data_IF_163704784680
#
_entry.id   IF_163704784680
#
_cell.length_a   1.000
_cell.length_b   1.000
_cell.length_c   1.000
_cell.angle_alpha   90.00
_cell.angle_beta   90.00
_cell.angle_gamma   90.00
#
_symmetry.space_group_name_H-M   'P 1'
#
loop_
_entity.id
_entity.type
_entity.pdbx_description
1 polymer ?
#
# COMPACT_ATOMS: atom_id res chain seq x y z
N UNK A 1 14.70 16.44 22.92
CA UNK A 1 14.39 15.66 22.12
C UNK A 1 14.04 14.23 22.57
N UNK A 2 13.08 14.01 22.75
CA UNK A 2 11.87 12.60 23.63
C UNK A 2 12.37 10.96 22.30
N UNK A 3 13.16 10.35 22.81
CA UNK A 3 13.22 8.97 22.57
C UNK A 3 11.98 8.16 22.65
N UNK A 4 12.06 7.86 21.33
CA UNK A 4 10.83 6.80 21.73
C UNK A 4 11.14 5.61 21.19
N UNK A 5 11.18 4.16 22.18
CA UNK A 5 11.24 3.06 21.98
C UNK A 5 9.87 2.22 21.59
N UNK A 6 10.05 1.87 20.42
CA UNK A 6 9.13 0.30 19.93
C UNK A 6 10.15 -0.77 20.52
N UNK A 7 9.02 -1.97 20.47
CA UNK A 7 9.57 -2.97 20.72
C UNK A 7 8.77 -4.37 19.90
N UNK A 8 9.72 -4.62 18.82
CA UNK A 8 8.97 -5.48 18.00
C UNK A 8 9.22 -6.73 18.46
N UNK A 9 8.96 -7.28 19.41
CA UNK A 9 9.15 -8.78 20.32
C UNK A 9 7.93 -9.78 20.20
N UNK A 10 6.81 -9.01 19.82
CA UNK A 10 5.67 -9.35 19.70
C UNK A 10 5.20 -10.16 18.05
N UNK A 11 6.42 -10.18 17.37
CA UNK A 11 6.45 -10.58 16.10
C UNK A 11 6.33 -12.03 15.70
N UNK A 12 6.39 -12.57 16.75
CA UNK A 12 6.76 -13.89 17.08
C UNK A 12 5.20 -15.19 17.16
N UNK A 13 3.98 -13.82 17.58
CA UNK A 13 3.52 -14.76 18.37
C UNK A 13 2.04 -14.81 17.31
N UNK A 14 2.38 -15.47 16.00
CA UNK A 14 1.35 -15.81 14.85
C UNK A 14 0.13 -14.80 14.32
N UNK A 15 0.19 -13.43 15.19
CA UNK A 15 -0.56 -12.35 14.55
C UNK A 15 0.36 -11.89 13.10
N UNK A 16 -0.52 -11.87 12.08
CA UNK A 16 -0.69 -10.88 11.30
C UNK A 16 0.54 -9.62 11.33
N UNK A 17 1.22 -9.69 10.73
CA UNK A 17 1.90 -8.34 11.40
C UNK A 17 1.34 -7.00 10.88
N UNK A 18 0.31 -6.71 10.18
CA UNK A 18 -0.38 -5.90 9.71
C UNK A 18 -1.36 -5.59 11.20
N UNK A 19 -1.82 -6.77 11.73
CA UNK A 19 -2.51 -6.50 12.88
C UNK A 19 -2.09 -5.85 14.46
N UNK A 20 -0.24 -6.60 13.85
CA UNK A 20 0.44 -5.54 15.12
C UNK A 20 0.75 -4.20 14.37
N UNK A 21 1.06 -3.67 13.46
CA UNK A 21 1.32 -2.49 12.64
C UNK A 21 -0.20 -1.53 13.20
N UNK A 22 -1.18 -1.76 12.96
CA UNK A 22 -2.60 -0.97 13.58
C UNK A 22 -2.64 -0.64 14.39
N UNK A 23 -2.52 -1.78 15.66
CA UNK A 23 -1.74 -1.47 16.86
C UNK A 23 -1.28 -0.83 17.49
N UNK A 24 -0.06 -0.42 16.55
CA UNK A 24 1.40 0.32 16.87
C UNK A 24 0.41 2.22 15.99
N UNK A 25 -0.08 1.93 15.25
CA UNK A 25 -0.61 3.62 15.03
C UNK A 25 -1.71 3.96 15.84
N UNK A 26 -2.43 3.03 16.28
CA UNK A 26 -3.72 2.99 17.49
C UNK A 26 -3.09 3.61 19.37
N UNK A 27 -1.90 3.18 19.06
CA UNK A 27 -1.20 3.86 20.69
C UNK A 27 -1.03 5.17 20.94
N UNK A 28 -1.32 5.22 21.79
CA UNK A 28 -1.08 6.95 22.27
C UNK A 28 0.83 7.62 22.74
N UNK A 29 1.40 6.23 23.17
CA UNK A 29 2.99 6.95 22.79
C UNK A 29 3.35 6.74 21.26
N UNK A 30 2.81 5.93 20.18
CA UNK A 30 3.51 5.90 18.74
C UNK A 30 2.84 6.66 17.58
N UNK A 31 1.56 6.97 18.11
CA UNK A 31 0.56 7.35 16.78
C UNK A 31 1.21 8.63 16.29
N UNK A 32 1.19 9.77 17.21
CA UNK A 32 1.99 11.00 16.57
C UNK A 32 2.82 11.00 16.22
N UNK A 33 4.11 9.75 16.08
CA UNK A 33 5.33 10.04 15.76
C UNK A 33 5.09 8.76 14.07
N UNK A 34 4.62 8.10 14.60
CA UNK A 34 4.20 7.34 13.04
C UNK A 34 3.36 8.05 12.24
N UNK A 35 2.05 8.86 12.50
CA UNK A 35 1.21 9.44 11.73
C UNK A 35 2.31 10.69 11.03
N UNK A 36 3.03 11.06 11.10
CA UNK A 36 4.09 11.73 10.80
C UNK A 36 5.35 11.54 9.51
N UNK A 37 4.92 9.98 9.60
CA UNK A 37 5.69 8.69 8.27
C UNK A 37 4.50 8.00 7.65
N UNK A 38 4.89 8.04 6.50
CA UNK A 38 3.64 7.28 5.41
C UNK A 38 3.36 5.69 5.76
N UNK A 39 2.38 5.40 5.98
CA UNK A 39 2.34 4.02 6.55
C UNK A 39 3.23 2.91 5.41
N UNK A 40 3.16 2.74 4.09
CA UNK A 40 4.47 1.70 3.64
C UNK A 40 5.45 2.22 3.61
N UNK A 41 5.86 3.11 4.65
CA UNK A 41 7.98 3.21 5.04
C UNK A 41 7.92 2.26 6.24
N UNK A 42 6.51 2.57 7.31
CA UNK A 42 6.38 1.84 8.40
C UNK A 42 6.26 0.66 7.97
N UNK A 43 5.34 -0.12 7.55
CA UNK A 43 5.68 -1.54 7.26
C UNK A 43 6.66 -1.92 7.00
N UNK A 44 7.11 -1.16 5.55
CA UNK A 44 8.35 -1.85 5.41
C UNK A 44 9.26 -2.11 5.75
N UNK A 45 9.38 -0.62 6.38
CA UNK A 45 10.47 -0.96 8.16
C UNK A 45 10.11 -1.89 8.88
N UNK A 46 8.85 -2.49 9.54
CA UNK A 46 9.14 -3.69 9.95
C UNK A 46 9.01 -4.91 9.54
N UNK A 47 8.79 -4.94 8.15
CA UNK A 47 8.99 -6.12 7.48
C UNK A 47 10.71 -6.25 7.48
N UNK A 48 11.25 -5.34 7.25
CA UNK A 48 12.82 -5.65 7.02
C UNK A 48 13.51 -5.86 8.41
N UNK A 49 13.07 -5.21 9.52
CA UNK A 49 13.69 -5.65 11.08
C UNK A 49 12.83 -7.33 11.30
N UNK A 50 11.61 -7.79 11.15
CA UNK A 50 11.46 -8.96 11.24
C UNK A 50 12.08 -9.99 10.46
N UNK A 51 12.35 -9.55 9.49
CA UNK A 51 13.25 -10.90 8.24
C UNK A 51 14.74 -10.31 8.94
N UNK A 52 15.19 -9.82 9.50
CA UNK A 52 16.38 -9.31 10.22
C UNK A 52 16.60 -10.14 11.55
N UNK A 53 15.36 -10.33 11.89
CA UNK A 53 15.13 -11.13 13.28
C UNK A 53 15.22 -12.92 12.90
N UNK A 54 14.54 -12.68 12.00
CA UNK A 54 14.84 -14.22 11.19
C UNK A 54 15.73 -14.99 10.62
N UNK A 55 17.17 -13.97 10.23
CA UNK A 55 18.38 -14.25 10.21
C UNK A 55 18.43 -14.30 8.39
N UNK A 56 17.16 -13.44 8.00
CA UNK A 56 17.16 -12.85 6.38
C UNK A 56 18.22 -11.93 6.54
N UNK A 57 19.32 -12.30 5.19
CA UNK A 57 19.92 -11.06 5.08
C UNK A 57 19.27 -9.81 4.31
N UNK A 58 19.79 -8.17 4.72
CA UNK A 58 19.27 -7.30 4.57
C UNK A 58 19.20 -7.10 2.96
N UNK A 59 20.20 -7.28 2.24
CA UNK A 59 19.61 -6.95 0.76
C UNK A 59 18.73 -8.13 0.36
N UNK A 60 18.71 -9.54 0.97
CA UNK A 60 17.48 -10.08 0.37
C UNK A 60 16.01 -9.72 0.45
N UNK A 61 16.12 -9.04 2.09
CA UNK A 61 14.68 -8.42 2.61
C UNK A 61 14.32 -7.35 1.62
N UNK A 62 15.09 -6.58 1.57
CA UNK A 62 15.19 -5.35 0.66
C UNK A 62 14.65 -5.48 -0.65
N UNK A 63 15.14 -6.65 -1.20
CA UNK A 63 14.62 -7.30 -2.98
C UNK A 63 12.86 -7.82 -2.79
N UNK A 64 12.66 -8.76 -1.47
CA UNK A 64 11.53 -9.32 -1.25
C UNK A 64 10.43 -7.77 -0.96
N UNK A 65 10.92 -6.91 -0.53
CA UNK A 65 10.09 -5.89 -0.41
C UNK A 65 9.75 -4.93 -1.40
N UNK A 66 11.04 -5.19 -2.84
CA UNK A 66 10.52 -3.66 -3.91
C UNK A 66 9.65 -5.14 -4.78
N UNK A 67 9.95 -6.80 -4.56
CA UNK A 67 9.16 -7.29 -5.73
C UNK A 67 7.38 -7.15 -5.00
N UNK A 68 7.23 -7.28 -3.69
CA UNK A 68 5.71 -7.21 -3.08
C UNK A 68 5.08 -5.66 -3.50
N UNK A 69 6.05 -4.44 -3.01
CA UNK A 69 5.70 -3.24 -3.01
C UNK A 69 5.39 -2.54 -4.60
N UNK A 70 6.02 -3.16 -5.61
CA UNK A 70 5.65 -3.24 -7.07
C UNK A 70 4.02 -3.33 -7.57
N UNK A 71 3.37 -2.47 -7.98
CA UNK A 71 2.28 -2.63 -8.27
C UNK A 71 2.21 -2.89 -9.79
N UNK A 72 1.83 -3.71 -10.27
CA UNK A 72 1.72 -4.28 -11.69
C UNK A 72 0.40 -4.31 -12.25
N UNK A 73 0.13 -3.57 -13.69
CA UNK A 73 -1.24 -3.61 -14.04
C UNK A 73 -1.94 -5.07 -14.62
N UNK A 74 -0.70 -6.06 -14.82
CA UNK A 74 -1.56 -7.07 -15.21
C UNK A 74 -1.60 -8.65 -14.27
N UNK A 75 -1.38 -8.00 -13.08
CA UNK A 75 -1.21 -8.68 -11.67
C UNK A 75 -2.55 -9.14 -11.08
N UNK A 76 -2.92 -11.12 -10.95
CA UNK A 76 -4.20 -11.43 -10.73
C UNK A 76 -3.74 -11.13 -8.88
N UNK A 77 -3.88 -10.30 -8.38
CA UNK A 77 -4.79 -10.31 -7.06
C UNK A 77 -5.48 -10.83 -6.05
N UNK A 78 -6.19 -11.58 -7.20
CA UNK A 78 -7.13 -12.89 -6.46
C UNK A 78 -6.01 -13.95 -5.83
N UNK A 79 -5.38 -14.30 -6.38
CA UNK A 79 -4.41 -15.37 -6.15
C UNK A 79 -2.96 -14.71 -5.14
N UNK A 80 -3.03 -13.87 -4.53
CA UNK A 80 -2.24 -13.26 -3.81
C UNK A 80 -2.46 -13.44 -2.15
N UNK A 81 -1.92 -13.73 -1.13
CA UNK A 81 -1.83 -13.49 0.22
C UNK A 81 -2.86 -12.24 0.36
N UNK A 82 -3.60 -11.91 1.89
CA UNK A 82 -4.05 -10.67 2.18
C UNK A 82 -3.12 -9.88 2.61
N UNK A 83 -2.17 -10.36 3.23
CA UNK A 83 -0.77 -9.67 3.63
C UNK A 83 -0.03 -9.12 2.21
N UNK A 84 0.17 -9.53 1.05
CA UNK A 84 0.70 -9.26 -0.40
C UNK A 84 -0.33 -7.87 -0.64
N UNK A 85 -1.49 -7.87 -0.63
CA UNK A 85 -2.81 -7.45 -1.34
C UNK A 85 -2.81 -6.12 -0.31
N UNK A 86 -2.83 -6.09 1.06
CA UNK A 86 -3.10 -4.61 1.96
C UNK A 86 -1.72 -3.84 1.66
N UNK A 87 -0.48 -4.94 1.43
CA UNK A 87 1.13 -4.00 1.32
C UNK A 87 0.84 -3.34 0.00
N UNK A 88 0.33 -4.02 -0.81
CA UNK A 88 0.20 -3.33 -2.19
C UNK A 88 -0.55 -2.61 -2.84
N UNK A 89 -2.05 -2.31 -1.79
CA UNK A 89 -2.94 -1.35 -1.27
C UNK A 89 -2.47 -0.32 -0.94
N UNK A 90 -1.44 -0.50 0.08
CA UNK A 90 -0.81 1.13 0.92
C UNK A 90 -0.19 1.56 0.16
N UNK A 91 0.73 0.66 -1.03
CA UNK A 91 1.62 1.68 -1.86
C UNK A 91 0.56 2.88 -2.85
N UNK A 92 -0.28 1.56 -3.43
CA UNK A 92 -1.13 2.51 -4.36
C UNK A 92 -1.69 3.42 -3.82
N UNK A 93 -2.35 3.35 -2.55
CA UNK A 93 -3.07 4.92 -1.84
C UNK A 93 -1.71 5.90 -1.98
N UNK A 94 -0.86 5.70 -1.19
CA UNK A 94 0.40 6.24 -1.58
C UNK A 94 0.66 7.37 -2.51
N UNK A 95 0.83 6.83 -3.49
CA UNK A 95 0.68 6.81 -4.95
C UNK A 95 -0.05 7.73 -5.19
N UNK A 96 -1.38 7.17 -5.50
CA UNK A 96 -2.56 8.22 -5.57
C UNK A 96 -2.48 9.60 -4.41
N UNK A 97 -2.17 9.04 -3.33
CA UNK A 97 -2.27 11.02 -2.54
C UNK A 97 -1.40 11.68 -3.31
N UNK A 98 -0.12 11.20 -3.28
CA UNK A 98 1.26 12.53 -4.25
C UNK A 98 0.96 12.91 -5.82
N UNK A 99 -0.15 11.75 -6.20
CA UNK A 99 -0.60 12.89 -7.55
C UNK A 99 -1.88 13.47 -7.58
N UNK A 100 -2.65 13.36 -6.70
CA UNK A 100 -3.86 14.07 -6.15
C UNK A 100 -3.84 15.28 -6.76
N UNK A 101 -4.49 16.17 -7.86
CA UNK A 101 -4.38 17.42 -8.40
C UNK A 101 -5.57 17.97 -7.44
N UNK A 102 -5.57 18.41 -6.55
CA UNK A 102 -6.78 19.10 -5.89
C UNK A 102 -7.27 20.23 -6.31
N UNK A 103 -8.45 20.88 -6.15
CA UNK A 103 -9.34 21.88 -6.40
C UNK A 103 -8.23 23.37 -5.60
N UNK A 104 -7.35 24.11 -6.67
CA UNK A 104 -6.30 25.09 -5.90
C UNK A 104 -5.11 24.76 -5.82
N UNK A 105 -5.00 23.80 -6.55
CA UNK A 105 -3.25 23.23 -7.16
C UNK A 105 -3.06 24.07 -8.80
N UNK A 106 -1.83 24.42 -8.95
CA UNK A 106 -1.60 25.72 -9.97
C UNK A 106 -1.99 24.81 -11.09
N UNK A 107 -2.19 23.66 -11.07
CA UNK A 107 -2.03 22.26 -12.75
C UNK A 107 -3.05 22.16 -12.36
N UNK A 108 -4.19 22.52 -11.47
CA UNK A 108 -5.44 21.92 -11.28
C UNK A 108 -6.06 22.50 -12.98
N UNK A 109 -7.20 21.60 -13.58
CA UNK A 109 -7.93 22.01 -14.53
C UNK A 109 -9.46 21.30 -14.61
N UNK A 110 -10.70 22.28 -14.30
CA UNK A 110 -11.80 21.56 -14.64
C UNK A 110 -11.99 21.22 -16.19
N UNK A 111 -12.59 20.28 -16.19
CA UNK A 111 -13.17 19.37 -17.74
C UNK A 111 -12.18 19.02 -18.40
N UNK A 112 -10.91 18.73 -17.96
CA UNK A 112 -9.79 17.93 -18.60
C UNK A 112 -10.10 17.32 -19.80
N UNK A 113 -10.01 17.83 -21.44
CA UNK A 113 -10.39 16.65 -21.98
C UNK A 113 -9.42 15.65 -22.15
N UNK A 114 -9.65 14.43 -21.85
CA UNK A 114 -8.67 13.52 -22.13
C UNK A 114 -9.25 12.48 -23.39
N UNK A 115 -8.33 12.34 -24.35
CA UNK A 115 -8.59 11.63 -25.67
C UNK A 115 -8.01 10.37 -25.22
N UNK A 116 -9.07 9.37 -24.71
CA UNK A 116 -8.76 7.40 -24.24
C UNK A 116 -8.40 7.27 -26.31
N UNK A 117 -7.55 6.27 -26.09
CA UNK A 117 -7.12 5.09 -27.17
C UNK A 117 -8.47 4.92 -27.26
N UNK A 118 -8.83 4.56 -28.42
CA UNK A 118 -10.14 3.41 -28.74
C UNK A 118 -10.08 2.08 -28.62
N UNK A 119 -11.13 2.32 -27.64
CA UNK A 119 -11.41 1.37 -26.90
C UNK A 119 -12.01 0.29 -27.57
N UNK A 120 -11.62 -1.31 -27.99
CA UNK A 120 -11.94 -1.80 -28.95
C UNK A 120 -12.72 -3.14 -28.21
N UNK A 121 -12.95 -3.22 -27.09
CA UNK A 121 -13.65 -3.92 -26.02
C UNK A 121 -14.92 -3.54 -26.11
N UNK A 122 -15.76 -4.39 -26.72
CA UNK A 122 -17.42 -4.11 -26.38
C UNK A 122 -17.78 -4.54 -24.87
N UNK A 123 -18.09 -3.98 -24.34
CA UNK A 123 -18.26 -4.35 -22.90
C UNK A 123 -19.75 -4.86 -22.83
N UNK A 124 -19.94 -6.54 -22.21
CA UNK A 124 -20.95 -7.30 -22.69
C UNK A 124 -22.49 -6.57 -21.97
N UNK A 125 -21.98 -5.58 -20.94
CA UNK A 125 -22.89 -4.19 -20.48
C UNK A 125 -24.32 -4.29 -21.31
N UNK A 126 -23.90 -3.23 -22.47
CA UNK A 126 -24.65 -2.87 -23.69
C UNK A 126 -25.30 -3.83 -24.48
N UNK A 127 -25.05 -5.64 -24.29
CA UNK A 127 -25.59 -6.34 -25.06
C UNK A 127 -26.97 -7.01 -24.60
N UNK A 128 -27.75 -6.04 -23.91
CA UNK A 128 -29.20 -6.96 -23.45
C UNK A 128 -30.25 -5.77 -23.42
N UNK A 129 -30.24 -5.18 -24.73
CA UNK A 129 -31.46 -4.43 -24.89
C UNK A 129 -32.31 -5.32 -26.19
N UNK A 130 -32.24 -6.58 -26.32
CA UNK A 130 -32.90 -7.28 -27.13
C UNK A 130 -34.42 -7.75 -26.29
N UNK A 131 -35.08 -7.64 -25.29
CA UNK A 131 -35.97 -8.06 -24.64
C UNK A 131 -37.12 -7.25 -24.30
N UNK A 132 -37.68 -6.44 -25.33
CA UNK A 132 -38.42 -5.43 -25.22
C UNK A 132 -39.80 -5.65 -26.88
#
# INVERSE_FOLDING_TARGET
MKLHRISIRHSNDGQHLISYIDKLYSSQQHGALLGSIPRAQVMRLIYILRDLENGVPLDQSLRRNDEVERVSPTEDLNKETDEVVERKKTVMNEQYENNLIRPGDSNFEYDLPVDFPEQRETSGWDSDISDF
#
